data_IF_730661032120
#
_entry.id   IF_730661032120
#
_cell.length_a   1.000
_cell.length_b   1.000
_cell.length_c   1.000
_cell.angle_alpha   90.00
_cell.angle_beta   90.00
_cell.angle_gamma   90.00
#
_symmetry.space_group_name_H-M   'P 1'
#
loop_
_entity.id
_entity.type
_entity.pdbx_description
1 polymer ?
#
# COMPACT_ATOMS: atom_id res chain seq x y z
N UNK A 1 -6.47 12.85 36.66
CA UNK A 1 -6.14 11.60 36.71
C UNK A 1 -6.99 10.66 36.48
N UNK A 2 -7.37 10.80 34.72
CA UNK A 2 -7.92 9.93 34.22
C UNK A 2 -7.45 8.71 33.98
N UNK A 3 -7.53 7.51 34.35
CA UNK A 3 -6.95 6.59 33.55
C UNK A 3 -6.93 6.16 32.37
N UNK A 4 -5.33 6.04 32.31
CA UNK A 4 -4.64 5.48 30.93
C UNK A 4 -4.78 4.13 31.08
N UNK A 5 -5.84 3.53 30.70
CA UNK A 5 -6.15 1.94 30.67
C UNK A 5 -7.27 1.35 29.84
N UNK A 6 -6.95 2.11 28.44
CA UNK A 6 -7.65 1.46 27.37
C UNK A 6 -6.80 1.01 26.46
N UNK A 7 -6.85 -0.44 26.55
CA UNK A 7 -6.76 -1.73 25.38
C UNK A 7 -5.84 -0.89 24.69
N UNK A 8 -4.21 -1.31 24.31
CA UNK A 8 -3.52 -1.21 23.67
C UNK A 8 -3.72 -2.61 22.59
N UNK A 9 -5.04 -2.84 21.68
CA UNK A 9 -5.57 -3.02 20.77
C UNK A 9 -3.90 -2.58 19.43
N UNK A 10 -2.90 -3.07 18.93
CA UNK A 10 -2.16 -2.99 18.36
C UNK A 10 -3.12 -2.76 16.69
N UNK A 11 -2.45 -1.22 16.29
CA UNK A 11 -3.45 -1.09 14.93
C UNK A 11 -3.48 -2.12 14.00
N UNK A 12 -2.56 -3.20 13.95
CA UNK A 12 -2.32 -4.62 13.39
C UNK A 12 -3.71 -4.72 13.38
N UNK A 13 -4.19 -5.43 15.14
CA UNK A 13 -5.49 -6.30 15.59
C UNK A 13 -6.53 -5.10 14.61
N UNK A 14 -6.60 -3.97 14.84
CA UNK A 14 -8.04 -3.30 14.08
C UNK A 14 -8.38 -3.42 12.78
N UNK A 15 -7.13 -3.49 12.14
CA UNK A 15 -6.39 -3.59 10.41
C UNK A 15 -7.36 -5.08 10.14
N UNK A 16 -6.96 -5.87 10.87
CA UNK A 16 -7.36 -7.57 10.62
C UNK A 16 -8.67 -7.74 10.85
N UNK A 17 -9.08 -7.26 12.81
CA UNK A 17 -10.85 -7.30 12.60
C UNK A 17 -11.39 -6.65 11.78
N UNK A 18 -11.41 -5.47 11.01
CA UNK A 18 -11.88 -4.50 9.63
C UNK A 18 -12.08 -5.26 8.39
N UNK A 19 -10.99 -5.87 8.51
CA UNK A 19 -10.77 -7.35 6.98
C UNK A 19 -11.69 -8.35 7.19
N UNK A 20 -11.49 -8.53 8.66
CA UNK A 20 -12.77 -10.04 8.58
C UNK A 20 -14.10 -9.13 8.60
N UNK A 21 -14.65 -8.38 8.87
CA UNK A 21 -15.85 -7.34 8.96
C UNK A 21 -16.37 -7.63 7.31
N UNK A 22 -15.48 -6.86 6.69
CA UNK A 22 -15.36 -6.74 4.96
C UNK A 22 -15.12 -8.03 4.12
N UNK A 23 -14.93 -9.33 4.57
CA UNK A 23 -14.84 -10.62 3.95
C UNK A 23 -15.15 -10.53 2.37
N UNK A 24 -16.29 -10.36 2.05
CA UNK A 24 -16.82 -10.20 0.33
C UNK A 24 -16.32 -9.58 -0.33
N UNK A 25 -16.42 -8.65 -0.21
CA UNK A 25 -15.61 -7.50 -0.71
C UNK A 25 -14.43 -7.56 -1.05
N UNK A 26 -13.63 -8.48 -0.06
CA UNK A 26 -12.19 -8.44 -0.34
C UNK A 26 -11.70 -9.56 -1.24
N UNK A 27 -12.94 -10.45 -0.81
CA UNK A 27 -12.54 -12.44 -2.27
C UNK A 27 -12.87 -11.79 -3.34
N UNK A 28 -13.83 -10.62 -3.30
CA UNK A 28 -13.59 -10.09 -5.09
C UNK A 28 -11.95 -9.45 -5.50
N UNK A 29 -11.64 -8.39 -4.79
CA UNK A 29 -10.44 -7.86 -4.74
C UNK A 29 -9.10 -9.56 -5.05
N UNK A 30 -9.36 -10.27 -4.13
CA UNK A 30 -8.34 -11.44 -3.94
C UNK A 30 -8.59 -12.23 -5.43
N UNK A 31 -9.34 -12.28 -5.88
CA UNK A 31 -9.97 -13.27 -7.22
C UNK A 31 -9.84 -12.08 -8.67
N UNK A 32 -9.69 -10.93 -8.70
CA UNK A 32 -9.21 -10.17 -9.57
C UNK A 32 -7.56 -9.74 -9.51
N UNK A 33 -7.21 -9.69 -8.54
CA UNK A 33 -5.54 -9.55 -7.71
C UNK A 33 -4.92 -11.08 -8.33
N UNK A 34 -5.82 -12.43 -8.27
CA UNK A 34 -4.83 -13.69 -8.65
C UNK A 34 -5.11 -13.68 -10.09
N UNK A 35 -6.44 -13.31 -10.94
CA UNK A 35 -6.11 -13.36 -12.25
C UNK A 35 -5.18 -12.03 -12.83
N UNK A 36 -5.58 -10.92 -12.57
CA UNK A 36 -4.31 -9.90 -12.80
C UNK A 36 -3.03 -10.37 -12.95
N UNK A 37 -2.62 -11.37 -11.54
CA UNK A 37 -1.39 -11.92 -11.01
C UNK A 37 -0.74 -12.85 -12.25
N UNK A 38 -1.57 -13.47 -12.35
CA UNK A 38 -1.69 -14.43 -13.58
C UNK A 38 -1.33 -14.04 -14.95
N UNK A 39 -2.11 -13.14 -15.22
CA UNK A 39 -2.37 -12.27 -16.83
C UNK A 39 -0.89 -11.59 -17.04
N UNK A 40 -0.21 -11.14 -15.90
CA UNK A 40 0.71 -10.29 -16.18
C UNK A 40 1.77 -11.18 -16.44
N UNK A 41 1.93 -12.10 -16.09
CA UNK A 41 3.19 -13.38 -17.08
C UNK A 41 2.91 -13.49 -18.25
N UNK A 42 1.84 -12.78 -18.98
CA UNK A 42 2.01 -13.12 -19.94
C UNK A 42 2.89 -12.19 -21.07
N UNK A 43 3.68 -11.71 -20.14
CA UNK A 43 4.74 -10.74 -21.46
C UNK A 43 6.05 -11.47 -21.18
N UNK A 44 6.61 -12.02 -20.03
CA UNK A 44 7.49 -12.43 -19.54
C UNK A 44 7.54 -13.87 -20.33
N UNK A 45 6.61 -14.61 -20.41
CA UNK A 45 6.32 -16.03 -20.88
C UNK A 45 6.18 -15.76 -22.57
N UNK A 46 5.54 -14.42 -23.02
CA UNK A 46 5.44 -14.40 -24.38
C UNK A 46 6.85 -13.91 -24.82
N UNK A 47 7.74 -13.23 -24.49
CA UNK A 47 9.32 -12.99 -24.51
C UNK A 47 9.84 -14.20 -24.45
N UNK A 48 9.81 -15.32 -23.74
CA UNK A 48 10.78 -16.69 -23.68
C UNK A 48 10.21 -17.43 -24.67
N UNK A 49 8.90 -17.52 -25.26
CA UNK A 49 8.49 -18.16 -26.72
C UNK A 49 8.82 -17.40 -28.04
N UNK A 50 8.80 -16.14 -27.96
CA UNK A 50 9.08 -15.79 -29.12
C UNK A 50 10.80 -15.63 -29.47
N UNK A 51 11.53 -15.20 -28.28
CA UNK A 51 13.14 -15.90 -28.32
C UNK A 51 13.39 -17.14 -29.29
N UNK A 52 12.59 -18.31 -28.34
CA UNK A 52 13.16 -19.69 -28.52
C UNK A 52 12.21 -19.84 -30.27
N UNK A 53 11.34 -19.02 -31.23
CA UNK A 53 10.61 -19.25 -32.46
C UNK A 53 12.08 -18.61 -33.27
N UNK A 54 12.45 -17.28 -32.72
CA UNK A 54 13.68 -16.35 -33.49
C UNK A 54 14.32 -17.25 -33.49
N UNK A 55 14.88 -17.63 -32.55
CA UNK A 55 16.51 -18.38 -32.67
C UNK A 55 16.38 -19.59 -33.28
N UNK A 56 15.36 -20.59 -33.75
CA UNK A 56 14.83 -21.59 -34.55
C UNK A 56 14.87 -21.07 -36.06
N UNK A 57 15.33 -19.75 -36.43
CA UNK A 57 15.92 -19.21 -37.49
C UNK A 57 14.19 -19.83 -38.54
N UNK A 58 13.36 -19.54 -37.90
CA UNK A 58 11.95 -19.35 -38.90
C UNK A 58 10.93 -18.62 -38.20
N UNK A 59 10.50 -17.45 -38.88
CA UNK A 59 9.28 -17.23 -38.77
C UNK A 59 8.07 -17.62 -39.50
N UNK A 60 7.58 -18.54 -38.86
CA UNK A 60 6.34 -19.25 -39.16
C UNK A 60 5.12 -19.09 -38.03
N UNK A 61 3.98 -19.33 -38.57
CA UNK A 61 2.71 -18.78 -38.52
C UNK A 61 2.77 -19.21 -37.05
N UNK A 62 3.46 -20.11 -36.22
CA UNK A 62 3.67 -20.00 -34.98
C UNK A 62 3.98 -18.94 -34.22
N UNK A 63 4.76 -18.13 -35.01
CA UNK A 63 5.26 -16.77 -34.63
C UNK A 63 3.94 -15.37 -34.39
N UNK A 64 3.28 -15.42 -35.58
CA UNK A 64 1.73 -14.62 -35.50
C UNK A 64 0.93 -14.95 -34.30
N UNK A 65 1.14 -16.38 -34.15
CA UNK A 65 0.40 -17.13 -33.14
C UNK A 65 0.39 -16.15 -31.61
N UNK A 66 1.65 -16.45 -31.22
CA UNK A 66 2.57 -15.91 -30.03
C UNK A 66 2.27 -14.54 -29.83
N UNK A 67 2.21 -13.83 -31.00
CA UNK A 67 2.25 -12.18 -30.77
C UNK A 67 1.38 -11.83 -30.72
N UNK A 68 0.06 -12.76 -31.15
CA UNK A 68 -1.44 -12.72 -31.19
C UNK A 68 -1.90 -12.98 -29.85
N UNK A 69 -1.33 -14.26 -29.55
CA UNK A 69 -1.81 -14.76 -27.98
C UNK A 69 -1.72 -13.60 -26.85
N UNK A 70 0.29 -13.23 -26.84
CA UNK A 70 0.39 -12.59 -25.77
C UNK A 70 -0.05 -11.19 -25.59
N UNK A 71 -0.54 -10.07 -27.20
CA UNK A 71 -1.29 -9.20 -27.47
C UNK A 71 -2.27 -9.02 -26.95
N UNK A 72 -3.53 -10.03 -26.67
CA UNK A 72 -4.65 -10.24 -26.48
C UNK A 72 -4.77 -10.69 -24.60
N UNK A 73 -3.28 -11.67 -23.97
CA UNK A 73 -3.41 -11.60 -23.00
C UNK A 73 -3.42 -9.97 -22.05
N UNK A 74 -1.84 -9.61 -22.68
CA UNK A 74 -1.80 -8.43 -22.39
C UNK A 74 -3.13 -7.01 -21.89
N UNK A 75 -3.66 -7.29 -23.03
CA UNK A 75 -5.34 -6.50 -23.36
C UNK A 75 -5.93 -6.88 -22.07
N UNK A 76 -6.36 -8.15 -21.51
CA UNK A 76 -6.94 -8.17 -20.99
C UNK A 76 -6.50 -7.99 -19.52
N UNK A 77 -5.04 -8.52 -19.38
CA UNK A 77 -4.65 -7.90 -17.98
C UNK A 77 -4.94 -6.37 -18.22
N UNK A 78 -4.66 -5.74 -18.88
CA UNK A 78 -5.51 -4.05 -18.98
C UNK A 78 -6.81 -4.38 -18.43
N UNK A 79 -8.15 -4.59 -18.81
CA UNK A 79 -9.35 -4.85 -18.50
C UNK A 79 -9.39 -5.29 -17.12
N UNK A 80 -8.90 -6.05 -16.57
CA UNK A 80 -8.79 -6.75 -14.83
C UNK A 80 -8.41 -5.53 -14.51
N UNK A 81 -7.62 -4.75 -14.47
CA UNK A 81 -6.91 -3.55 -13.53
C UNK A 81 -8.11 -2.37 -13.75
N UNK A 82 -8.54 -2.28 -15.06
CA UNK A 82 -9.52 -1.23 -14.58
C UNK A 82 -11.12 -1.94 -14.03
N UNK A 83 -11.50 -3.15 -14.25
CA UNK A 83 -12.43 -3.48 -13.02
C UNK A 83 -11.87 -3.58 -11.85
N UNK A 84 -10.83 -3.62 -11.32
CA UNK A 84 -10.21 -4.02 -9.52
C UNK A 84 -10.49 -2.48 -9.51
N UNK A 85 -10.27 -0.96 -10.28
CA UNK A 85 -10.48 0.13 -10.16
C UNK A 85 -11.79 0.68 -9.87
N UNK A 86 -12.59 -0.31 -10.31
CA UNK A 86 -14.36 0.13 -10.56
C UNK A 86 -14.81 -0.73 -9.05
N UNK A 87 -14.15 -1.92 -8.43
CA UNK A 87 -14.77 -2.25 -7.68
C UNK A 87 -13.90 -1.52 -6.40
N UNK A 88 -12.60 -1.54 -6.46
CA UNK A 88 -11.94 -0.34 -5.24
C UNK A 88 -12.94 1.36 -5.11
N UNK A 89 -13.43 1.77 -5.86
CA UNK A 89 -14.11 2.93 -5.40
C UNK A 89 -15.57 2.38 -5.14
N UNK A 90 -15.97 1.60 -6.01
CA UNK A 90 -17.50 0.76 -4.79
C UNK A 90 -17.23 0.59 -3.70
N UNK A 91 -16.11 -0.02 -3.17
CA UNK A 91 -15.32 -0.09 -1.90
C UNK A 91 -15.12 1.27 -0.88
N UNK A 92 -15.10 2.39 -1.49
CA UNK A 92 -14.16 3.74 -1.22
C UNK A 92 -16.14 4.31 -1.02
N UNK A 93 -16.82 4.12 -1.77
CA UNK A 93 -18.41 4.88 -1.56
C UNK A 93 -18.93 3.83 -0.17
N UNK A 94 -18.82 2.83 -0.22
CA UNK A 94 -19.59 2.10 0.80
C UNK A 94 -18.81 1.63 2.41
N UNK A 95 -17.30 2.66 2.48
CA UNK A 95 -17.16 2.88 3.91
C UNK A 95 -17.63 4.01 3.97
N UNK A 96 -17.06 5.03 3.48
CA UNK A 96 -17.47 6.22 3.52
C UNK A 96 -19.26 6.36 3.98
N UNK A 97 -20.06 5.68 3.30
CA UNK A 97 -21.60 5.48 3.61
C UNK A 97 -21.32 5.49 5.11
N UNK A 98 -20.94 4.30 5.41
CA UNK A 98 -20.75 3.17 6.48
C UNK A 98 -20.64 4.05 7.67
N UNK A 99 -19.22 4.72 7.86
CA UNK A 99 -18.93 5.17 9.00
C UNK A 99 -19.49 6.64 8.90
N UNK A 100 -20.21 7.23 7.76
CA UNK A 100 -20.52 8.62 8.14
C UNK A 100 -22.23 8.40 8.22
N UNK A 101 -22.56 7.15 8.68
CA UNK A 101 -23.70 6.86 9.45
C UNK A 101 -23.74 6.41 10.75
N UNK A 102 -22.83 5.56 11.36
CA UNK A 102 -21.91 5.50 12.46
C UNK A 102 -21.84 7.01 13.20
N UNK A 103 -21.11 7.53 12.40
CA UNK A 103 -21.10 8.79 12.55
C UNK A 103 -21.98 10.08 13.34
N UNK A 104 -23.23 10.24 12.45
CA UNK A 104 -24.07 10.79 12.61
C UNK A 104 -24.78 10.22 13.77
N UNK A 105 -25.05 8.99 14.46
CA UNK A 105 -25.61 8.35 15.03
C UNK A 105 -25.10 8.19 16.37
N UNK A 106 -23.57 8.25 16.49
CA UNK A 106 -22.86 8.11 17.62
C UNK A 106 -22.47 10.02 18.17
N UNK A 107 -21.74 10.47 16.84
CA UNK A 107 -22.00 12.30 17.45
C UNK A 107 -22.13 13.20 17.61
N UNK A 108 -23.52 13.18 16.44
CA UNK A 108 -24.44 14.40 16.74
C UNK A 108 -25.30 14.35 18.23
N UNK A 109 -25.29 13.31 18.64
CA UNK A 109 -26.14 13.21 19.71
C UNK A 109 -24.93 13.80 21.09
N UNK A 110 -23.83 13.27 20.98
CA UNK A 110 -22.66 13.97 21.44
C UNK A 110 -22.94 15.97 21.92
N UNK A 111 -23.05 16.37 23.28
CA UNK A 111 -23.33 17.46 23.25
C UNK A 111 -21.70 17.95 24.34
N UNK A 112 -20.82 16.70 24.70
CA UNK A 112 -19.66 16.78 25.37
C UNK A 112 -18.85 16.90 24.68
N UNK A 113 -18.80 17.32 23.26
CA UNK A 113 -17.96 17.81 22.52
C UNK A 113 -17.72 19.20 21.67
N UNK A 114 -17.38 19.59 21.24
CA UNK A 114 -17.25 20.75 20.31
C UNK A 114 -16.98 20.55 19.36
N UNK A 115 -17.89 21.33 18.15
CA UNK A 115 -17.73 21.36 16.64
C UNK A 115 -16.91 21.12 16.05
N UNK A 116 -15.42 21.45 16.67
CA UNK A 116 -14.16 21.47 15.49
C UNK A 116 -13.72 19.80 15.65
N UNK A 117 -14.02 19.37 17.08
CA UNK A 117 -13.66 18.08 17.31
C UNK A 117 -14.27 16.89 16.82
N UNK A 118 -15.76 17.49 16.30
CA UNK A 118 -17.18 16.93 15.62
C UNK A 118 -15.98 17.12 13.99
N UNK A 119 -15.87 17.74 13.32
CA UNK A 119 -15.08 18.09 12.06
C UNK A 119 -14.29 17.35 12.04
N UNK A 120 -13.45 17.09 12.78
CA UNK A 120 -11.98 16.52 12.76
C UNK A 120 -12.77 15.04 12.31
N UNK A 121 -12.93 14.04 13.41
CA UNK A 121 -13.56 12.85 13.05
C UNK A 121 -14.54 12.77 12.11
N UNK A 122 -14.96 13.37 11.35
CA UNK A 122 -15.16 13.16 10.15
C UNK A 122 -14.21 13.47 9.03
N UNK A 123 -13.41 13.86 8.96
CA UNK A 123 -12.51 14.05 8.45
C UNK A 123 -11.51 12.13 8.08
N UNK A 124 -11.37 11.91 9.63
CA UNK A 124 -10.78 10.95 9.61
C UNK A 124 -11.43 9.59 8.92
N UNK A 125 -12.76 9.78 8.49
CA UNK A 125 -13.67 8.82 7.55
C UNK A 125 -13.20 9.13 6.43
N UNK A 126 -12.76 10.31 5.64
CA UNK A 126 -12.28 10.18 4.65
C UNK A 126 -11.00 9.40 4.40
N UNK A 127 -10.08 10.00 5.24
CA UNK A 127 -8.48 9.35 5.01
C UNK A 127 -8.78 7.37 5.77
N UNK A 128 -9.52 6.91 6.35
CA UNK A 128 -9.82 5.51 6.65
C UNK A 128 -9.95 5.11 5.18
N UNK A 129 -11.50 5.68 4.59
CA UNK A 129 -11.98 5.23 2.90
C UNK A 129 -10.74 5.28 2.00
N UNK A 130 -9.89 6.37 2.17
CA UNK A 130 -8.83 5.96 1.18
C UNK A 130 -7.60 5.16 1.12
N UNK A 131 -6.98 5.43 2.42
CA UNK A 131 -6.02 4.38 2.76
C UNK A 131 -5.96 3.37 2.62
N UNK A 132 -7.37 2.55 3.05
CA UNK A 132 -7.86 1.24 3.18
C UNK A 132 -7.92 0.88 1.91
N UNK A 133 -8.60 1.61 1.32
CA UNK A 133 -8.80 1.01 -0.21
C UNK A 133 -7.34 0.47 -1.14
N UNK A 134 -6.62 1.87 -1.15
CA UNK A 134 -5.43 1.80 -1.41
C UNK A 134 -4.60 0.42 -1.24
N UNK A 135 -4.82 0.71 0.61
CA UNK A 135 -3.49 -0.66 0.95
C UNK A 135 -4.24 -2.01 -0.10
N UNK A 136 -5.32 -2.27 0.52
CA UNK A 136 -6.19 -3.66 0.19
C UNK A 136 -5.67 -3.97 -1.68
N UNK A 137 -5.45 -2.37 -1.90
CA UNK A 137 -5.52 -2.92 -3.77
C UNK A 137 -3.81 -3.08 -3.80
N UNK A 138 -3.34 -2.21 -3.62
CA UNK A 138 -1.58 -2.60 -3.79
C UNK A 138 -1.04 -3.86 -3.10
N UNK A 139 -1.61 -3.76 -1.52
CA UNK A 139 -0.99 -4.79 -1.11
C UNK A 139 -1.22 -6.40 -1.69
N UNK A 140 -2.48 -6.83 -1.91
CA UNK A 140 -3.15 -7.94 -2.85
C UNK A 140 -2.36 -7.94 -3.87
N UNK A 141 -2.16 -7.09 -4.89
CA UNK A 141 -1.44 -7.17 -6.15
C UNK A 141 -0.17 -7.07 -5.86
N UNK A 142 0.20 -6.54 -4.85
CA UNK A 142 2.25 -6.90 -4.91
C UNK A 142 2.65 -7.94 -4.17
N UNK A 143 1.48 -8.59 -3.18
CA UNK A 143 1.97 -10.05 -2.63
C UNK A 143 1.86 -11.18 -3.65
N UNK A 144 0.64 -11.07 -4.40
CA UNK A 144 0.34 -12.17 -5.34
C UNK A 144 1.23 -12.04 -6.31
N UNK A 145 1.64 -11.04 -6.64
CA UNK A 145 2.62 -10.63 -7.92
C UNK A 145 3.95 -10.93 -7.45
N UNK A 146 4.73 -10.93 -6.34
CA UNK A 146 5.57 -12.17 -6.23
C UNK A 146 5.32 -13.26 -5.27
N UNK A 147 4.55 -13.50 -5.54
CA UNK A 147 4.55 -15.25 -4.95
C UNK A 147 4.42 -15.74 -6.09
N UNK A 148 3.69 -15.23 -7.46
CA UNK A 148 3.28 -15.96 -8.46
C UNK A 148 4.61 -15.81 -9.14
N UNK A 149 5.35 -14.65 -9.19
CA UNK A 149 6.70 -14.43 -9.63
C UNK A 149 7.61 -15.39 -9.03
N UNK A 150 7.87 -15.31 -7.69
CA UNK A 150 9.05 -16.63 -7.05
C UNK A 150 8.68 -17.78 -7.61
N UNK A 151 7.54 -18.24 -7.64
CA UNK A 151 7.25 -19.82 -8.84
C UNK A 151 7.51 -20.21 -9.64
N UNK A 152 7.37 -18.88 -10.40
CA UNK A 152 7.78 -18.91 -11.76
C UNK A 152 9.47 -19.36 -12.31
N UNK A 153 9.97 -18.30 -11.02
CA UNK A 153 11.39 -17.82 -11.36
C UNK A 153 11.96 -19.65 -11.39
N UNK A 154 11.30 -19.86 -9.81
CA UNK A 154 12.04 -21.79 -8.93
C UNK A 154 11.18 -22.80 -10.17
N UNK A 155 10.39 -22.44 -10.95
CA UNK A 155 10.35 -23.34 -12.14
C UNK A 155 11.57 -23.20 -13.32
N UNK A 156 11.80 -22.45 -13.57
CA UNK A 156 13.11 -21.99 -14.77
C UNK A 156 14.37 -22.22 -14.00
N UNK A 157 14.91 -22.51 -12.72
CA UNK A 157 15.89 -23.05 -12.02
C UNK A 157 15.66 -22.81 -10.88
N UNK A 158 16.03 -24.18 -9.95
CA UNK A 158 15.64 -24.02 -8.50
C UNK A 158 17.09 -23.32 -7.80
N UNK A 159 17.94 -22.54 -8.50
CA UNK A 159 18.93 -21.46 -7.92
C UNK A 159 17.99 -20.39 -7.44
N UNK A 160 17.09 -19.89 -8.59
CA UNK A 160 16.29 -18.97 -8.29
C UNK A 160 15.48 -18.56 -7.20
N UNK A 161 14.87 -20.37 -6.19
CA UNK A 161 14.60 -19.56 -5.27
C UNK A 161 15.55 -18.85 -3.87
N UNK A 162 17.08 -18.41 -4.09
CA UNK A 162 17.33 -18.30 -3.16
C UNK A 162 17.34 -16.59 -3.35
N UNK A 163 17.40 -16.41 -4.42
CA UNK A 163 16.90 -14.93 -4.79
C UNK A 163 15.69 -14.78 -4.53
N UNK A 164 14.34 -15.42 -4.45
CA UNK A 164 13.19 -15.27 -3.79
C UNK A 164 12.85 -15.00 -2.10
N UNK A 165 13.42 -16.34 -1.51
CA UNK A 165 14.16 -16.44 0.11
C UNK A 165 14.50 -14.67 0.38
N UNK A 166 15.48 -14.41 -0.43
CA UNK A 166 16.24 -13.29 -0.14
C UNK A 166 15.20 -12.07 0.09
N UNK A 167 14.99 -11.63 -1.46
CA UNK A 167 13.78 -10.58 -1.56
C UNK A 167 12.66 -10.68 -0.59
N UNK A 168 12.14 -12.03 0.14
CA UNK A 168 11.21 -11.83 1.37
C UNK A 168 11.95 -11.42 2.42
N UNK A 169 12.81 -12.20 2.84
CA UNK A 169 13.38 -11.67 4.05
C UNK A 169 14.00 -10.11 4.22
N UNK A 170 14.44 -9.53 2.78
CA UNK A 170 14.20 -8.26 2.89
C UNK A 170 13.70 -7.33 2.75
N UNK A 171 12.47 -8.02 2.33
CA UNK A 171 10.97 -6.86 2.87
C UNK A 171 10.91 -7.01 4.48
N UNK A 172 11.05 -8.23 4.96
CA UNK A 172 10.38 -8.72 6.32
C UNK A 172 11.17 -8.02 7.12
N UNK A 173 12.85 -7.52 7.19
CA UNK A 173 13.08 -6.98 7.55
C UNK A 173 13.55 -5.66 7.57
N UNK A 174 13.01 -5.31 6.53
CA UNK A 174 12.11 -3.59 5.92
C UNK A 174 11.22 -3.19 7.16
N UNK A 175 10.16 -3.57 6.71
CA UNK A 175 9.39 -4.32 7.91
C UNK A 175 9.23 -3.95 9.47
N UNK A 176 10.35 -5.00 9.85
CA UNK A 176 10.50 -5.33 11.24
C UNK A 176 11.40 -3.89 11.42
N UNK A 177 12.02 -3.23 10.95
CA UNK A 177 13.10 -2.27 11.56
C UNK A 177 12.63 -0.83 11.65
N UNK A 178 11.47 -0.43 10.31
CA UNK A 178 10.93 0.80 10.26
C UNK A 178 9.52 0.88 11.03
N UNK A 179 9.02 0.05 10.92
CA UNK A 179 7.45 -0.30 11.47
C UNK A 179 6.97 0.47 13.26
N UNK A 180 7.71 0.27 13.74
CA UNK A 180 7.33 1.12 15.16
C UNK A 180 8.12 2.54 15.07
N UNK A 181 9.13 2.91 14.60
CA UNK A 181 9.34 4.32 14.53
C UNK A 181 8.41 5.07 13.51
N UNK A 182 8.38 4.08 11.85
CA UNK A 182 7.30 4.32 11.07
C UNK A 182 5.88 5.27 11.86
N UNK A 183 5.15 3.94 12.26
CA UNK A 183 3.97 3.96 13.00
C UNK A 183 3.83 5.34 13.92
N UNK A 184 4.81 5.66 14.93
CA UNK A 184 4.69 6.80 15.92
C UNK A 184 5.11 7.94 14.67
N UNK A 185 5.72 8.12 14.08
CA UNK A 185 6.29 9.62 13.64
C UNK A 185 4.83 9.74 12.79
N UNK A 186 4.04 8.87 12.12
CA UNK A 186 2.69 9.38 11.25
C UNK A 186 1.84 9.54 12.30
N UNK A 187 1.58 8.98 13.38
CA UNK A 187 0.65 9.48 14.61
C UNK A 187 0.89 10.70 15.16
N UNK A 188 2.46 11.27 15.17
CA UNK A 188 2.11 12.91 15.85
C UNK A 188 2.15 14.02 14.20
N UNK A 189 2.73 13.28 13.53
CA UNK A 189 2.23 14.23 12.29
C UNK A 189 0.43 14.06 11.94
N UNK A 190 0.17 13.15 12.60
CA UNK A 190 -1.48 13.47 11.94
C UNK A 190 -1.88 14.38 13.11
N UNK A 191 -1.58 14.07 14.14
CA UNK A 191 -2.31 14.61 15.66
C UNK A 191 -1.78 16.28 15.03
N UNK A 192 -0.53 16.86 15.29
CA UNK A 192 0.03 18.11 14.53
C UNK A 192 -0.84 18.98 13.76
N UNK A 193 -1.51 17.97 12.68
CA UNK A 193 -2.20 18.44 11.68
C UNK A 193 -3.73 18.94 11.76
N UNK A 194 -4.22 18.22 12.68
CA UNK A 194 -5.34 18.52 13.33
C UNK A 194 -5.29 19.70 14.08
N UNK A 195 -4.20 19.86 14.78
CA UNK A 195 -4.21 21.34 15.62
C UNK A 195 -3.26 22.29 14.96
N UNK A 196 -2.89 22.36 13.71
CA UNK A 196 -2.99 23.37 12.68
C UNK A 196 -4.78 23.52 12.42
N UNK A 197 -5.77 22.79 11.98
CA UNK A 197 -6.85 22.88 11.80
C UNK A 197 -7.55 23.72 12.49
N UNK A 198 -7.49 23.57 13.80
CA UNK A 198 -7.73 23.84 15.20
C UNK A 198 -7.68 25.34 15.04
N UNK A 199 -6.15 25.89 14.60
CA UNK A 199 -6.23 27.12 14.60
C UNK A 199 -6.33 28.23 13.89
N UNK A 200 -6.58 27.90 12.63
CA UNK A 200 -7.13 28.30 11.28
C UNK A 200 -8.65 28.55 11.91
N UNK A 201 -9.05 27.50 12.36
CA UNK A 201 -10.85 27.48 12.70
C UNK A 201 -11.03 28.70 13.65
N UNK A 202 -10.10 29.16 14.70
CA UNK A 202 -10.06 30.01 15.61
C UNK A 202 -9.92 31.22 14.61
N UNK A 203 -8.57 32.00 14.29
CA UNK A 203 -8.42 32.79 12.93
C UNK A 203 -9.53 32.85 11.97
N UNK A 204 -10.21 32.26 11.80
CA UNK A 204 -11.67 32.59 10.68
C UNK A 204 -12.64 32.98 11.73
N UNK A 205 -13.02 33.28 13.34
CA UNK A 205 -13.88 33.37 13.85
C UNK A 205 -13.61 34.85 13.96
N UNK A 206 -14.61 35.70 13.28
CA UNK A 206 -14.68 37.18 13.47
C UNK A 206 -14.88 37.25 14.63
N UNK A 207 -14.80 38.71 14.97
CA UNK A 207 -15.69 39.78 16.13
C UNK A 207 -14.54 39.12 17.26
N UNK A 208 -13.24 39.19 17.79
CA UNK A 208 -12.07 38.67 18.37
C UNK A 208 -11.62 40.13 18.11
N UNK A 209 -11.22 40.73 19.83
CA UNK A 209 -10.20 41.55 19.84
C UNK A 209 -8.95 41.49 19.20
N UNK A 210 -8.34 42.68 18.41
CA UNK A 210 -7.03 42.51 18.14
C UNK A 210 -5.72 42.04 18.91
N UNK A 211 -5.79 42.01 20.37
CA UNK A 211 -4.67 41.43 21.21
C UNK A 211 -5.04 39.84 20.79
N UNK A 212 -5.98 39.51 20.76
CA UNK A 212 -6.38 38.10 20.87
C UNK A 212 -6.61 37.75 18.82
N UNK A 213 -6.80 37.81 18.05
CA UNK A 213 -6.36 38.11 16.83
C UNK A 213 -4.39 37.81 16.91
N UNK A 214 -4.00 38.59 17.30
CA UNK A 214 -2.49 38.37 17.02
C UNK A 214 -2.27 36.88 17.56
N UNK A 215 -3.11 36.97 19.07
CA UNK A 215 -2.63 35.43 19.70
C UNK A 215 -2.45 34.29 19.13
N UNK A 216 -3.81 34.17 18.35
CA UNK A 216 -4.25 33.04 17.41
C UNK A 216 -3.08 33.18 15.93
N UNK A 217 -2.84 34.27 15.55
CA UNK A 217 -1.80 34.29 14.56
C UNK A 217 -0.90 33.53 14.72
N UNK A 218 -0.12 34.03 16.17
CA UNK A 218 1.31 33.26 16.61
C UNK A 218 0.92 31.72 17.03
N UNK A 219 -0.01 31.50 17.58
CA UNK A 219 -0.17 30.27 17.94
C UNK A 219 -0.63 29.20 16.46
N UNK A 220 -1.23 30.01 15.21
CA UNK A 220 -1.33 29.40 14.32
C UNK A 220 0.36 29.20 13.16
N UNK A 221 1.20 30.19 13.28
CA UNK A 221 2.73 30.00 13.35
C UNK A 221 3.95 29.01 13.68
N UNK A 222 3.16 28.65 14.95
CA UNK A 222 4.05 27.45 16.13
C UNK A 222 3.02 26.24 15.53
N UNK A 223 1.77 26.28 15.56
CA UNK A 223 1.66 24.77 15.19
C UNK A 223 2.03 24.62 13.69
N UNK A 224 2.05 25.70 12.76
CA UNK A 224 2.59 25.04 11.32
C UNK A 224 4.39 24.45 11.59
N UNK A 225 4.83 25.10 11.93
CA UNK A 225 6.02 24.95 12.19
C UNK A 225 6.65 23.62 12.74
N UNK A 226 5.65 23.26 13.89
CA UNK A 226 5.64 22.12 14.24
C UNK A 226 5.12 20.98 13.83
N UNK A 227 3.89 21.36 13.24
CA UNK A 227 3.85 20.55 11.63
C UNK A 227 4.55 20.03 10.71
N UNK A 228 5.18 21.21 10.22
CA UNK A 228 6.35 21.04 9.34
C UNK A 228 7.69 19.74 9.79
N UNK A 229 7.78 20.00 10.87
CA UNK A 229 8.32 19.37 11.78
C UNK A 229 8.56 17.86 12.31
N UNK A 230 7.46 17.41 12.27
CA UNK A 230 6.69 15.93 12.57
C UNK A 230 6.44 15.74 10.91
N UNK A 231 6.13 16.37 10.06
CA UNK A 231 6.13 15.50 8.80
C UNK A 231 7.62 15.50 8.78
N UNK A 232 8.09 16.69 8.64
CA UNK A 232 10.08 16.13 8.05
C UNK A 232 10.77 14.94 8.93
N UNK A 233 10.31 14.37 10.11
CA UNK A 233 10.39 13.11 10.66
C UNK A 233 9.44 12.26 10.32
N UNK A 234 8.53 12.33 10.06
CA UNK A 234 7.82 11.07 9.38
C UNK A 234 8.53 10.66 8.01
N UNK A 235 8.67 12.03 7.23
CA UNK A 235 9.50 11.61 5.67
C UNK A 235 10.92 10.68 5.88
N UNK A 236 11.45 11.35 7.03
CA UNK A 236 12.98 10.81 7.35
C UNK A 236 12.94 9.00 7.11
N UNK A 237 11.67 8.51 7.91
CA UNK A 237 11.11 7.09 7.90
C UNK A 237 11.05 6.87 6.76
N UNK A 238 10.29 7.08 5.75
CA UNK A 238 9.73 6.75 4.76
C UNK A 238 11.14 6.99 3.59
N UNK A 239 11.57 8.07 3.60
CA UNK A 239 12.73 7.72 2.88
C UNK A 239 13.86 7.13 3.02
N UNK A 240 13.96 6.33 4.68
CA UNK A 240 14.87 5.44 4.76
C UNK A 240 14.54 4.10 3.98
N UNK A 241 12.55 3.73 4.05
CA UNK A 241 12.28 2.44 3.49
C UNK A 241 12.25 2.78 2.04
N UNK A 242 12.42 3.76 1.50
CA UNK A 242 13.02 3.79 0.26
C UNK A 242 13.98 3.52 -0.33
N UNK A 243 15.37 4.45 0.11
CA UNK A 243 16.50 4.01 -0.38
C UNK A 243 16.58 2.02 0.06
N UNK A 244 15.87 2.23 1.36
CA UNK A 244 16.51 0.38 1.43
C UNK A 244 15.57 -0.28 0.42
N UNK A 245 14.56 -0.64 -0.14
CA UNK A 245 13.94 -0.57 -1.38
C UNK A 245 14.70 -0.67 -2.97
N UNK A 246 14.88 0.46 -2.83
CA UNK A 246 16.28 1.00 -3.93
C UNK A 246 17.53 0.37 -3.89
N UNK A 247 17.54 0.22 -3.01
CA UNK A 247 19.24 -0.62 -2.47
C UNK A 247 18.68 -2.00 -2.91
N UNK A 248 18.03 -2.61 -2.40
CA UNK A 248 17.32 -4.21 -2.37
C UNK A 248 17.10 -4.59 -4.18
N UNK A 249 16.58 -3.30 -4.74
CA UNK A 249 16.25 -3.80 -6.30
C UNK A 249 17.52 -3.92 -7.03
N UNK A 250 18.22 -3.03 -6.87
CA UNK A 250 19.47 -3.02 -7.50
C UNK A 250 20.48 -4.34 -7.26
N UNK A 251 20.60 -4.44 -5.51
CA UNK A 251 21.44 -6.04 -5.34
C UNK A 251 20.74 -6.71 -6.26
N UNK A 252 19.42 -7.33 -6.11
CA UNK A 252 18.88 -8.10 -6.55
C UNK A 252 19.02 -8.47 -7.59
N UNK A 253 18.65 -7.75 -8.66
CA UNK A 253 18.71 -6.93 -10.10
C UNK A 253 20.42 -7.31 -10.39
N UNK A 254 21.52 -6.86 -9.60
CA UNK A 254 23.01 -7.68 -9.89
C UNK A 254 22.89 -9.11 -9.97
N UNK A 255 22.76 -9.40 -8.78
CA UNK A 255 22.57 -11.11 -8.35
C UNK A 255 22.06 -11.94 -9.29
N UNK A 256 20.62 -11.39 -10.05
CA UNK A 256 20.05 -12.28 -10.42
C UNK A 256 20.77 -12.20 -12.04
N UNK A 257 21.23 -11.18 -12.64
CA UNK A 257 22.04 -10.84 -13.90
C UNK A 257 23.52 -11.71 -13.89
N UNK A 258 23.89 -12.04 -12.90
CA UNK A 258 25.19 -12.77 -12.53
C UNK A 258 24.94 -14.33 -12.46
N UNK A 259 23.43 -14.73 -11.79
CA UNK A 259 23.23 -16.08 -11.76
C UNK A 259 22.69 -16.48 -13.37
N UNK A 260 22.03 -15.86 -13.21
CA UNK A 260 21.54 -16.47 -14.41
C UNK A 260 22.45 -16.04 -16.39
N UNK A 261 23.49 -15.40 -15.55
CA UNK A 261 24.60 -15.30 -17.01
C UNK A 261 25.38 -16.71 -16.84
N UNK A 262 25.44 -16.80 -15.46
CA UNK A 262 26.16 -18.11 -15.34
C UNK A 262 25.68 -19.60 -15.49
N UNK A 263 24.39 -19.41 -15.31
CA UNK A 263 23.47 -20.92 -15.67
C UNK A 263 23.22 -20.68 -17.25
N UNK A 264 23.58 -19.42 -17.92
CA UNK A 264 23.20 -19.47 -19.71
C UNK A 264 24.43 -20.13 -19.84
N UNK A 265 25.47 -19.68 -19.50
CA UNK A 265 27.04 -20.05 -20.03
C UNK A 265 27.09 -21.46 -19.97
N UNK A 266 25.96 -21.92 -18.59
CA UNK A 266 26.70 -23.47 -17.93
C UNK A 266 25.31 -24.12 -18.84
N UNK A 267 24.66 -23.79 -20.05
CA UNK A 267 23.63 -24.18 -20.52
C UNK A 267 22.45 -25.00 -19.72
N UNK A 268 22.14 -24.84 -18.78
CA UNK A 268 21.43 -24.81 -17.78
C UNK A 268 20.19 -24.44 -18.00
N UNK A 269 20.17 -23.05 -18.91
CA UNK A 269 18.72 -22.35 -19.30
C UNK A 269 19.01 -21.99 -20.22
N UNK A 270 17.60 -22.16 -21.24
CA UNK A 270 18.15 -21.19 -22.57
C UNK A 270 17.69 -19.77 -22.80
N UNK A 271 18.77 -19.40 -23.65
CA UNK A 271 18.54 -17.68 -23.83
C UNK A 271 16.94 -17.34 -23.44
N UNK A 272 15.93 -17.55 -24.19
CA UNK A 272 14.34 -16.99 -23.69
C UNK A 272 14.43 -17.66 -22.15
N UNK A 273 14.82 -18.44 -21.59
CA UNK A 273 14.45 -18.48 -20.60
C UNK A 273 15.18 -17.30 -19.51
N UNK A 274 16.08 -17.07 -19.64
CA UNK A 274 17.13 -16.07 -18.84
C UNK A 274 16.61 -14.81 -19.54
N UNK A 275 16.23 -14.16 -20.20
CA UNK A 275 15.39 -12.84 -20.79
C UNK A 275 14.61 -13.05 -19.79
N UNK A 276 13.50 -13.89 -19.99
CA UNK A 276 11.77 -14.23 -19.31
C UNK A 276 12.00 -13.74 -17.80
N UNK A 277 13.46 -14.95 -17.50
CA UNK A 277 13.91 -14.38 -15.76
C UNK A 277 14.27 -12.99 -15.17
N UNK A 278 14.81 -12.34 -16.56
CA UNK A 278 14.80 -11.29 -16.24
C UNK A 278 14.17 -10.19 -16.35
N UNK A 279 13.19 -10.08 -16.87
CA UNK A 279 11.92 -9.54 -16.68
C UNK A 279 11.30 -9.58 -15.75
N UNK A 280 11.18 -11.36 -15.14
CA UNK A 280 10.36 -11.38 -13.76
C UNK A 280 10.46 -10.97 -13.15
N UNK A 281 12.16 -10.47 -12.57
CA UNK A 281 12.54 -9.98 -11.22
C UNK A 281 12.09 -8.62 -11.40
N UNK A 282 12.48 -8.13 -12.35
CA UNK A 282 12.41 -6.43 -12.35
C UNK A 282 10.87 -6.96 -11.94
N UNK A 283 10.04 -7.51 -12.28
CA UNK A 283 8.68 -6.64 -12.11
C UNK A 283 8.55 -7.80 -10.84
N UNK A 284 9.11 -8.13 -10.33
CA UNK A 284 8.77 -8.77 -8.76
C UNK A 284 9.65 -7.73 -7.82
N UNK A 285 10.34 -7.07 -8.52
CA UNK A 285 11.35 -5.94 -7.38
C UNK A 285 10.38 -4.77 -7.34
N UNK A 286 9.92 -4.41 -8.63
CA UNK A 286 8.90 -3.55 -8.74
C UNK A 286 7.57 -3.68 -7.76
N UNK A 287 7.12 -4.87 -7.70
CA UNK A 287 5.84 -5.25 -6.59
C UNK A 287 6.50 -5.09 -5.52
N UNK A 288 7.66 -5.03 -4.73
CA UNK A 288 8.15 -5.11 -3.52
C UNK A 288 8.24 -3.81 -3.28
N UNK A 289 8.83 -3.15 -4.16
CA UNK A 289 8.98 -1.95 -3.75
C UNK A 289 8.27 -0.74 -3.66
N UNK A 290 6.43 -0.95 -4.31
CA UNK A 290 4.95 -0.53 -4.12
C UNK A 290 4.44 -1.39 -2.60
N UNK A 291 4.87 -2.79 -2.61
CA UNK A 291 4.52 -3.23 -1.39
C UNK A 291 5.28 -2.43 -0.02
N UNK A 292 6.88 -1.93 -0.16
CA UNK A 292 7.39 -1.28 0.91
C UNK A 292 6.59 -0.43 0.95
N UNK A 293 6.42 0.94 0.13
CA UNK A 293 5.97 1.89 -0.20
C UNK A 293 3.93 1.95 0.42
N UNK A 294 3.39 1.15 0.29
CA UNK A 294 2.10 1.37 0.74
C UNK A 294 1.96 0.95 2.09
N UNK A 295 3.19 1.00 3.08
CA UNK A 295 2.84 0.94 4.02
C UNK A 295 2.67 1.84 5.00
N UNK A 296 2.87 3.61 3.86
CA UNK A 296 2.30 4.92 4.59
C UNK A 296 1.03 4.88 4.91
N UNK A 297 0.27 4.10 3.73
CA UNK A 297 -1.19 3.65 3.77
C UNK A 297 -1.65 3.05 4.91
N UNK A 298 -1.02 1.45 5.45
CA UNK A 298 -0.83 1.21 6.75
C UNK A 298 -0.45 2.21 7.77
N UNK A 299 0.10 3.16 7.94
CA UNK A 299 0.06 3.94 9.00
C UNK A 299 -1.37 4.72 9.40
N UNK A 300 -1.85 5.62 7.84
CA UNK A 300 -2.68 6.35 7.58
C UNK A 300 -4.10 5.63 8.17
N UNK A 301 -4.02 4.67 7.71
CA UNK A 301 -5.59 3.95 7.80
C UNK A 301 -5.56 3.26 9.45
N UNK A 302 -4.25 3.03 9.98
CA UNK A 302 -4.37 2.46 11.28
C UNK A 302 -4.53 3.64 12.44
N UNK A 303 -4.24 4.76 11.88
CA UNK A 303 -4.86 6.10 13.08
C UNK A 303 -5.51 6.40 12.68
N UNK A 304 -6.30 6.46 10.93
CA UNK A 304 -7.59 6.69 11.26
C UNK A 304 -8.60 5.86 11.69
N UNK A 305 -8.08 4.73 11.92
CA UNK A 305 -9.04 3.68 12.71
C UNK A 305 -9.35 3.89 13.92
N UNK A 306 -8.12 3.35 14.55
CA UNK A 306 -7.83 4.37 16.10
C UNK A 306 -8.48 5.49 16.47
N UNK A 307 -8.57 6.28 15.98
CA UNK A 307 -9.27 7.51 16.20
C UNK A 307 -10.32 7.38 16.28
N UNK A 308 -10.89 6.62 15.13
CA UNK A 308 -12.59 6.20 14.97
C UNK A 308 -13.44 5.30 16.15
N UNK A 309 -12.17 4.13 16.58
CA UNK A 309 -12.71 2.85 16.84
C UNK A 309 -13.27 3.65 18.29
N UNK A 310 -12.68 4.56 19.50
CA UNK A 310 -13.48 5.51 20.48
C UNK A 310 -14.64 5.74 20.60
N UNK A 311 -15.47 5.83 19.13
CA UNK A 311 -16.46 6.11 18.57
C UNK A 311 -17.50 4.84 18.66
N UNK A 312 -17.22 3.64 18.37
CA UNK A 312 -17.56 2.51 17.96
C UNK A 312 -18.03 1.54 19.51
N UNK A 313 -16.72 1.82 20.35
CA UNK A 313 -16.30 1.11 21.59
C UNK A 313 -17.72 1.75 22.59
N UNK A 314 -18.03 2.43 22.31
CA UNK A 314 -19.52 3.12 22.79
C UNK A 314 -21.04 2.45 22.55
N UNK A 315 -20.78 1.89 21.92
CA UNK A 315 -22.62 1.24 21.54
C UNK A 315 -22.40 0.03 21.19
N UNK A 316 -21.40 -1.19 21.89
CA UNK A 316 -21.92 -2.27 22.47
C UNK A 316 -22.63 -2.43 24.04
N UNK A 317 -24.20 -3.08 23.81
CA UNK A 317 -24.71 -2.73 25.43
C UNK A 317 -23.75 -3.97 25.94
N UNK A 318 -23.40 -4.13 26.81
CA UNK A 318 -23.10 -4.81 27.83
C UNK A 318 -23.52 -6.36 28.16
#
# INVERSE_FOLDING_TARGET
>A
MIQENQVSNTPIKLIWNWVTKEKKNIQFILIYAIVSGLLSLAIPLGIQALVGTVMAGKLSSSWVIIVGMTTVLVALSGSTKLAQISILESIQKKLFVRYAWIYKENIVQRNDMDLTEKARKFLDIVTLQKSFSKLIADFTKSALQIIVGILLLTIYHPLFILVGIGIFLTIALGFRYTWKSGFESARNESNMKFSTYETILCLAKRGESPEMETKHLENFHNSVDLYVKHREDHFKVLYKQAKFAIFSKTLFTAVMLIVGSYLLVGNQISLGQFLASEILIITLLDATEKLVLSVENMYDGGIALEKLNGIESINQPS
#
